data_IF_082044866132
#
_entry.id   IF_082044866132
#
_cell.length_a   1.000
_cell.length_b   1.000
_cell.length_c   1.000
_cell.angle_alpha   90.00
_cell.angle_beta   90.00
_cell.angle_gamma   90.00
#
_symmetry.space_group_name_H-M   'P 1'
#
loop_
_entity.id
_entity.type
_entity.pdbx_description
1 polymer ?
#
# COMPACT_ATOMS: atom_id res chain seq x y z
N UNK A 1 6.17 -11.81 6.21
CA UNK A 1 6.44 -10.75 5.24
C UNK A 1 6.36 -9.56 5.52
N UNK A 2 6.58 -8.26 5.19
CA UNK A 2 6.49 -6.91 5.28
C UNK A 2 5.58 -6.51 4.29
N UNK A 3 4.78 -5.74 4.36
CA UNK A 3 3.85 -5.35 3.50
C UNK A 3 3.60 -4.00 3.36
N UNK A 4 3.45 -2.97 2.81
CA UNK A 4 3.03 -1.47 2.60
C UNK A 4 2.73 -1.25 2.00
N UNK A 5 1.13 -0.21 2.03
CA UNK A 5 0.01 0.18 1.16
C UNK A 5 -0.10 1.45 1.26
N UNK A 6 0.51 2.02 0.19
CA UNK A 6 0.56 3.35 -0.38
C UNK A 6 -0.79 3.83 -1.02
N UNK A 7 -1.40 4.77 -0.65
CA UNK A 7 -2.34 6.18 -0.87
C UNK A 7 -1.91 7.63 -1.44
N UNK A 8 -2.23 8.46 -1.79
CA UNK A 8 -2.64 9.61 -1.34
C UNK A 8 -2.35 10.26 -0.14
N UNK A 9 -3.69 10.66 0.86
CA UNK A 9 -3.66 11.00 2.32
C UNK A 9 -3.62 10.15 3.16
N UNK A 10 -3.65 8.81 2.90
CA UNK A 10 -3.29 7.48 4.16
C UNK A 10 -4.74 7.71 4.81
N UNK A 11 -5.83 7.92 4.25
CA UNK A 11 -7.72 7.76 4.52
C UNK A 11 -8.25 6.73 4.43
N UNK A 12 -8.52 6.48 3.22
CA UNK A 12 -9.36 5.40 2.86
C UNK A 12 -8.75 4.20 2.58
N UNK A 13 -7.73 4.49 1.18
CA UNK A 13 -7.58 2.56 0.83
C UNK A 13 -6.22 1.97 1.31
N UNK A 14 -5.02 2.81 1.08
CA UNK A 14 -4.45 2.30 2.45
C UNK A 14 -4.57 2.10 3.53
N UNK A 15 -5.23 2.72 4.64
CA UNK A 15 -5.98 2.42 5.50
C UNK A 15 -6.40 0.54 5.77
N UNK A 16 -7.95 0.52 4.74
CA UNK A 16 -8.36 -0.30 4.81
C UNK A 16 -7.74 -1.44 4.52
N UNK A 17 -6.62 -1.65 3.45
CA UNK A 17 -6.02 -2.56 3.36
C UNK A 17 -5.11 -2.84 4.52
N UNK A 18 -4.65 -2.00 5.28
CA UNK A 18 -3.90 -2.70 6.52
C UNK A 18 -4.95 -3.02 7.60
N UNK A 19 -6.09 -2.41 7.32
CA UNK A 19 -7.53 -3.26 8.25
C UNK A 19 -7.90 -4.47 8.05
N UNK A 20 -8.11 -4.84 6.58
CA UNK A 20 -8.10 -6.54 6.14
C UNK A 20 -6.85 -7.34 6.51
N UNK A 21 -6.03 -7.04 6.35
CA UNK A 21 -4.90 -7.96 7.08
C UNK A 21 -3.80 -7.46 7.81
N UNK A 22 -4.13 -6.78 9.03
CA UNK A 22 -3.13 -6.72 10.19
C UNK A 22 -3.78 -7.71 11.32
N UNK A 23 -4.52 -8.87 11.02
CA UNK A 23 -4.13 -9.73 11.95
C UNK A 23 -4.52 -11.05 11.39
N UNK A 24 -3.22 -10.82 10.04
CA UNK A 24 -2.89 -12.17 9.35
C UNK A 24 -1.58 -12.60 9.68
N UNK A 25 -1.61 -14.00 10.89
CA UNK A 25 -0.84 -14.60 11.47
C UNK A 25 0.87 -14.34 10.57
N UNK A 26 1.03 -14.01 9.48
CA UNK A 26 2.39 -14.87 8.67
C UNK A 26 2.87 -13.20 8.50
N UNK A 27 2.19 -12.37 7.81
CA UNK A 27 2.65 -10.98 7.83
C UNK A 27 2.50 -9.87 8.34
N UNK A 28 3.17 -8.88 8.51
CA UNK A 28 3.05 -7.31 8.94
C UNK A 28 2.70 -6.30 7.80
N UNK A 29 1.49 -5.79 8.24
CA UNK A 29 0.90 -4.44 7.19
C UNK A 29 1.08 -3.16 7.72
N UNK A 30 1.69 -2.11 6.82
CA UNK A 30 1.61 -0.87 7.18
C UNK A 30 0.80 -0.36 5.97
N UNK A 31 0.55 0.46 6.55
CA UNK A 31 -0.21 2.03 5.51
C UNK A 31 0.83 2.98 5.38
N UNK A 32 0.78 3.73 4.12
CA UNK A 32 1.63 5.44 4.31
C UNK A 32 1.01 6.10 3.30
N UNK A 33 0.61 7.42 2.96
CA UNK A 33 0.90 8.12 1.88
C UNK A 33 1.71 8.87 1.10
N UNK A 34 1.67 9.37 0.13
CA UNK A 34 2.63 10.02 -0.82
C UNK A 34 2.23 11.70 -0.60
N UNK A 35 0.96 12.43 -0.17
CA UNK A 35 0.67 14.12 0.00
C UNK A 35 1.52 14.40 1.48
N UNK A 36 1.60 15.45 1.72
CA UNK A 36 2.44 15.90 2.54
C UNK A 36 1.27 16.45 3.81
N UNK A 37 0.17 16.37 3.66
CA UNK A 37 -0.82 15.82 4.44
C UNK A 37 -1.28 14.96 5.06
N UNK A 38 -0.46 13.77 4.11
CA UNK A 38 -1.00 12.08 4.81
C UNK A 38 -0.93 12.04 6.17
N UNK A 39 -2.09 11.30 6.82
CA UNK A 39 -1.89 11.08 8.23
C UNK A 39 -0.38 10.12 8.89
N UNK A 40 0.00 9.14 7.85
CA UNK A 40 1.52 8.57 8.12
C UNK A 40 2.11 9.25 6.88
N UNK A 41 3.05 10.00 6.97
CA UNK A 41 4.08 10.06 5.62
C UNK A 41 4.51 9.11 4.74
N UNK A 42 4.85 8.66 3.95
CA UNK A 42 6.17 7.55 3.43
C UNK A 42 7.13 8.08 3.90
N UNK A 43 8.11 7.44 4.23
CA UNK A 43 9.67 7.66 4.55
C UNK A 43 10.48 6.72 4.08
N UNK A 44 11.81 6.82 3.51
CA UNK A 44 12.40 5.94 2.93
C UNK A 44 12.58 4.39 4.14
N UNK A 45 12.41 4.75 5.51
CA UNK A 45 12.73 3.39 6.34
C UNK A 45 11.58 2.54 6.16
N UNK A 46 10.17 3.17 5.55
CA UNK A 46 8.78 2.55 5.74
C UNK A 46 9.13 1.82 4.11
N UNK A 47 10.05 2.43 3.10
CA UNK A 47 10.15 2.02 1.65
C UNK A 47 10.95 0.67 2.13
N UNK A 48 12.18 0.62 2.55
CA UNK A 48 13.08 -0.08 2.53
C UNK A 48 12.58 -1.78 4.35
N UNK A 49 11.75 -1.00 5.11
CA UNK A 49 10.99 -2.16 6.04
C UNK A 49 9.94 -3.24 5.01
N UNK A 50 9.93 -2.73 3.99
CA UNK A 50 9.09 -3.43 3.18
C UNK A 50 9.60 -4.42 2.52
N UNK A 51 8.70 -5.62 2.32
CA UNK A 51 9.05 -6.69 1.15
C UNK A 51 8.68 -6.55 -0.27
N UNK A 52 7.51 -6.01 0.13
CA UNK A 52 6.26 -6.10 -1.12
C UNK A 52 5.31 -4.57 -0.83
N UNK A 53 5.75 -3.25 -2.18
CA UNK A 53 4.66 -2.05 -1.89
C UNK A 53 3.71 -2.65 -2.56
N UNK A 54 2.50 -1.98 -2.31
CA UNK A 54 1.32 -2.31 -3.25
C UNK A 54 0.74 -0.63 -2.93
N UNK A 55 0.81 0.25 -4.18
CA UNK A 55 0.49 1.57 -4.60
C UNK A 55 -1.01 0.85 -5.27
N UNK A 56 -1.98 2.13 -4.90
CA UNK A 56 -3.02 2.07 -5.39
C UNK A 56 -3.53 2.43 -6.93
N UNK A 57 -2.64 3.36 -7.33
CA UNK A 57 -2.33 3.95 -8.77
C UNK A 57 -0.51 3.81 -9.11
N UNK A 58 -0.94 3.92 -10.50
CA UNK A 58 0.18 4.70 -10.81
C UNK A 58 1.19 5.81 -10.24
N UNK A 59 -0.07 7.17 -10.28
CA UNK A 59 0.67 8.46 -9.71
C UNK A 59 1.09 8.09 -8.33
N UNK A 60 0.89 7.25 -7.86
CA UNK A 60 2.01 6.80 -6.17
C UNK A 60 3.18 6.20 -6.53
N UNK A 61 3.58 5.44 -7.24
CA UNK A 61 4.42 4.90 -7.39
C UNK A 61 5.34 6.46 -8.17
N UNK A 62 4.95 6.88 -9.04
CA UNK A 62 6.14 8.11 -9.62
C UNK A 62 6.15 9.05 -8.09
N UNK A 63 5.36 9.06 -7.59
CA UNK A 63 5.84 10.03 -6.37
C UNK A 63 6.97 9.49 -5.45
N UNK A 64 6.74 7.98 -5.57
CA UNK A 64 7.73 7.14 -4.40
C UNK A 64 9.03 7.27 -5.42
N UNK A 65 9.25 7.17 -6.26
CA UNK A 65 10.46 7.07 -7.30
C UNK A 65 11.07 8.61 -7.10
N UNK A 66 10.23 9.45 -7.18
CA UNK A 66 11.01 10.98 -7.07
C UNK A 66 11.60 11.47 -5.79
N UNK A 67 10.47 11.08 -4.73
CA UNK A 67 10.82 10.99 -3.25
C UNK A 67 12.35 10.10 -2.68
N UNK A 68 12.45 8.81 -3.03
CA UNK A 68 13.48 7.98 -2.89
C UNK A 68 13.69 7.33 -3.47
N UNK A 69 14.98 7.62 -4.78
CA UNK A 69 14.90 6.80 -6.31
C UNK A 69 15.55 5.71 -5.76
N UNK A 70 16.54 5.48 -4.64
CA UNK A 70 17.36 4.87 -4.18
C UNK A 70 17.31 3.89 -3.56
N UNK A 71 16.00 3.77 -2.81
CA UNK A 71 15.03 2.70 -2.06
C UNK A 71 13.95 2.40 -2.63
N UNK A 72 13.65 2.76 -3.85
CA UNK A 72 12.70 2.90 -4.75
C UNK A 72 12.88 1.45 -6.10
N UNK A 73 14.62 1.38 -5.86
CA UNK A 73 15.26 0.87 -7.26
C UNK A 73 15.68 -0.77 -6.77
N UNK A 74 15.29 -1.07 -5.23
CA UNK A 74 15.20 -2.15 -4.94
C UNK A 74 14.21 -3.23 -3.97
N UNK A 75 13.15 -1.88 -4.31
CA UNK A 75 12.26 -2.37 -3.11
C UNK A 75 11.11 -3.10 -4.43
N UNK A 76 10.12 -4.28 -4.29
CA UNK A 76 8.87 -4.95 -4.91
C UNK A 76 8.03 -3.50 -4.93
N UNK A 77 7.39 -3.39 -6.36
CA UNK A 77 6.08 -2.22 -6.51
C UNK A 77 5.15 -2.57 -7.16
N UNK A 78 4.01 -2.90 -6.46
CA UNK A 78 3.25 -3.67 -7.24
C UNK A 78 1.92 -2.61 -6.94
N UNK A 79 0.80 -2.63 -8.47
CA UNK A 79 0.13 -1.11 -8.56
C UNK A 79 -1.15 -2.01 -8.75
N UNK A 80 -2.28 -1.71 -7.79
CA UNK A 80 -3.60 -2.34 -7.64
C UNK A 80 -4.26 -1.89 -8.68
N UNK A 81 -4.24 -0.92 -9.33
CA UNK A 81 -5.08 -0.23 -9.92
C UNK A 81 -6.69 0.40 -9.30
N UNK A 82 -6.75 0.83 -8.43
CA UNK A 82 -8.20 0.99 -7.55
C UNK A 82 -8.24 2.95 -6.99
N UNK A 83 -9.25 2.94 -8.39
CA UNK A 83 -9.29 4.58 -8.00
C UNK A 83 -9.81 4.90 -7.27
N UNK A 84 -9.65 6.95 -6.73
CA UNK A 84 -9.65 7.34 -5.41
C UNK A 84 -11.54 7.15 -4.81
N UNK A 85 -12.35 7.03 -5.76
CA UNK A 85 -13.82 7.38 -5.25
C UNK A 85 -14.56 6.17 -3.98
N UNK A 86 -13.45 5.56 -3.37
CA UNK A 86 -14.19 4.63 -2.08
C UNK A 86 -13.66 5.34 -1.06
N UNK A 87 -14.48 5.04 -0.04
CA UNK A 87 -14.75 5.12 1.52
C UNK A 87 -13.72 4.02 2.16
N UNK A 88 -13.71 4.61 3.47
CA UNK A 88 -12.40 3.53 4.26
C UNK A 88 -13.58 2.36 4.87
N UNK A 89 -13.22 0.85 4.85
CA UNK A 89 -14.28 -0.19 4.66
C UNK A 89 -15.18 0.01 3.67
N UNK A 90 -14.90 0.30 2.17
CA UNK A 90 -16.09 0.31 1.04
C UNK A 90 -15.65 -1.30 0.60
N UNK A 91 -17.24 -2.09 0.85
CA UNK A 91 -17.01 -3.59 0.79
C UNK A 91 -16.45 -3.77 -0.71
N UNK A 92 -16.39 -3.14 -1.93
CA UNK A 92 -16.21 -3.06 -2.98
C UNK A 92 -14.48 -3.01 -3.07
N UNK A 93 -14.49 -1.50 -2.14
CA UNK A 93 -12.80 -1.22 -2.23
C UNK A 93 -11.78 -2.88 -0.99
N UNK A 94 -12.82 -3.17 -0.50
CA UNK A 94 -12.23 -4.69 0.54
C UNK A 94 -12.18 -5.42 -0.58
N UNK A 95 -12.85 -5.63 -1.11
CA UNK A 95 -12.76 -7.13 -2.37
C UNK A 95 -11.65 -6.81 -3.50
N UNK A 96 -11.49 -6.21 -4.24
CA UNK A 96 -10.78 -5.56 -4.87
C UNK A 96 -9.13 -5.43 -4.32
N UNK A 97 -9.37 -5.06 -3.27
CA UNK A 97 -7.90 -4.86 -2.54
C UNK A 97 -7.70 -6.78 -2.24
N UNK A 98 -8.78 -7.83 -1.71
CA UNK A 98 -8.60 -9.09 -1.63
C UNK A 98 -8.05 -9.92 -2.59
N UNK A 99 -8.70 -9.08 -3.69
CA UNK A 99 -8.64 -10.44 -5.01
C UNK A 99 -7.36 -9.91 -5.71
N UNK A 100 -6.66 -8.73 -5.32
CA UNK A 100 -5.42 -8.12 -5.83
C UNK A 100 -4.09 -8.71 -4.98
N UNK A 101 -4.41 -8.45 -3.57
CA UNK A 101 -3.46 -8.88 -2.68
C UNK A 101 -3.18 -10.22 -2.35
N UNK A 102 -4.30 -10.70 -2.33
CA UNK A 102 -4.12 -12.68 -1.54
C UNK A 102 -3.52 -13.25 -2.74
N UNK A 103 -3.18 -13.06 -4.19
CA UNK A 103 -2.27 -14.17 -4.71
C UNK A 103 -1.00 -13.66 -4.92
N UNK A 104 -0.64 -12.80 -3.91
CA UNK A 104 0.78 -12.07 -3.66
C UNK A 104 1.30 -12.61 -2.05
N UNK A 105 0.01 -13.09 -1.31
CA UNK A 105 0.28 -13.78 0.00
C UNK A 105 0.71 -15.11 0.40
N UNK A 106 0.31 -15.90 -1.11
CA UNK A 106 0.00 -16.71 -1.04
C UNK A 106 -0.77 -18.06 -0.90
N UNK A 107 -1.80 -18.34 -2.21
CA UNK A 107 -2.74 -19.03 -2.34
C UNK A 107 -2.00 -20.42 -1.81
N UNK A 108 -2.42 -21.10 -1.27
CA UNK A 108 -2.77 -23.02 -0.93
C UNK A 108 -3.06 -23.24 -2.60
#
# INVERSE_FOLDING_TARGET
>A
MNILFVCSKNQWRSPTAEEIYKNHESIHVRSAGTEPGARIKITARLISWADIIFVMEKKHKQRLIQRCPDEMSQSKVVILDIEDHYKFMDPELVDMIRSSVDPYLGGG
#
